data_IF_628515350549
#
_entry.id   IF_628515350549
#
_cell.length_a   1.000
_cell.length_b   1.000
_cell.length_c   1.000
_cell.angle_alpha   90.00
_cell.angle_beta   90.00
_cell.angle_gamma   90.00
#
_symmetry.space_group_name_H-M   'P 1'
#
loop_
_entity.id
_entity.type
_entity.pdbx_description
1 polymer ?
#
# COMPACT_ATOMS: atom_id res chain seq x y z
N UNK A 1 -4.25 11.23 8.10
CA UNK A 1 -5.47 10.99 7.20
C UNK A 1 -4.97 11.10 5.66
N UNK A 2 -5.70 10.55 4.89
CA UNK A 2 -5.03 10.54 3.25
C UNK A 2 -5.18 12.21 3.14
N UNK A 3 -4.01 12.74 2.09
CA UNK A 3 -3.89 13.44 1.35
C UNK A 3 -3.98 13.28 -0.10
N UNK A 4 -5.55 14.75 -0.93
CA UNK A 4 -5.65 14.54 -1.96
C UNK A 4 -5.13 15.67 -2.67
N UNK A 5 -4.51 15.45 -3.86
CA UNK A 5 -4.19 16.41 -4.48
C UNK A 5 -5.18 16.30 -6.18
N UNK A 6 -5.78 17.84 -6.07
CA UNK A 6 -6.19 17.60 -7.81
C UNK A 6 -5.22 17.68 -8.87
N UNK A 7 -5.54 16.94 -9.97
CA UNK A 7 -4.71 16.88 -11.56
C UNK A 7 -5.13 18.35 -12.03
N UNK A 8 -3.93 19.17 -12.23
CA UNK A 8 -4.53 20.52 -13.37
C UNK A 8 -5.30 19.89 -14.45
N UNK A 9 -6.39 20.81 -14.69
CA UNK A 9 -7.09 20.39 -15.71
C UNK A 9 -6.61 20.29 -17.05
N UNK A 10 -5.68 20.97 -17.65
CA UNK A 10 -4.64 21.00 -18.69
C UNK A 10 -3.48 19.58 -18.86
N UNK A 11 -4.02 19.00 -17.59
CA UNK A 11 -3.07 17.50 -17.64
C UNK A 11 -3.97 16.36 -17.66
N UNK A 12 -5.19 16.42 -17.86
CA UNK A 12 -5.81 15.26 -17.74
C UNK A 12 -6.81 15.69 -19.04
N UNK A 13 -7.28 14.09 -19.39
CA UNK A 13 -8.54 13.86 -20.18
C UNK A 13 -9.69 13.36 -19.33
N UNK A 14 -9.71 13.77 -17.93
CA UNK A 14 -10.64 12.97 -17.43
C UNK A 14 -11.17 14.30 -16.60
N UNK A 15 -12.73 14.22 -16.73
CA UNK A 15 -13.18 15.98 -15.63
C UNK A 15 -13.08 15.68 -14.08
N UNK A 16 -13.04 14.12 -13.78
CA UNK A 16 -12.27 14.17 -12.42
C UNK A 16 -11.06 13.15 -12.36
N UNK A 17 -9.97 14.43 -11.98
CA UNK A 17 -8.71 13.48 -11.45
C UNK A 17 -8.16 13.85 -10.29
N UNK A 18 -7.77 12.77 -9.41
CA UNK A 18 -6.89 13.51 -8.04
C UNK A 18 -5.95 12.47 -8.21
N UNK A 19 -4.99 12.64 -6.88
CA UNK A 19 -3.71 11.91 -6.88
C UNK A 19 -3.93 11.86 -5.19
N UNK A 20 -3.57 10.66 -4.35
CA UNK A 20 -3.63 10.33 -2.93
C UNK A 20 -2.66 9.30 -2.80
N UNK A 21 -2.08 9.80 -1.82
CA UNK A 21 -1.05 8.95 -0.71
C UNK A 21 -1.31 7.27 -0.29
N UNK A 22 -2.14 7.49 -0.34
CA UNK A 22 -2.75 5.58 -0.27
C UNK A 22 -2.51 4.68 -1.52
N UNK A 23 -1.93 3.71 -0.74
CA UNK A 23 -1.58 2.08 -2.06
C UNK A 23 -2.91 2.13 -2.36
N UNK A 24 -2.61 1.45 -3.90
CA UNK A 24 -3.40 1.73 -4.91
C UNK A 24 -4.61 0.55 -4.83
N UNK A 25 -4.32 -0.90 -3.87
CA UNK A 25 -4.57 -1.63 -3.52
C UNK A 25 -5.71 -0.89 -2.61
N UNK A 26 -5.84 -0.25 -1.55
CA UNK A 26 -6.17 0.33 -0.79
C UNK A 26 -7.47 1.16 -1.13
N UNK A 27 -6.95 1.98 -1.97
CA UNK A 27 -8.33 2.89 -2.84
C UNK A 27 -9.13 1.96 -3.55
N UNK A 28 -8.88 0.87 -3.98
CA UNK A 28 -9.22 0.05 -5.08
C UNK A 28 -10.57 -0.62 -4.01
N UNK A 29 -9.95 -0.72 -2.80
CA UNK A 29 -10.96 -1.63 -2.00
C UNK A 29 -11.66 -0.67 -1.58
N UNK A 30 -11.59 0.23 -0.81
CA UNK A 30 -12.05 1.36 -0.16
C UNK A 30 -13.59 2.21 -1.20
N UNK A 31 -12.77 2.51 -2.32
CA UNK A 31 -13.70 3.08 -3.28
C UNK A 31 -14.88 2.28 -4.17
N UNK A 32 -14.64 1.04 -3.87
CA UNK A 32 -15.74 -0.20 -4.77
C UNK A 32 -16.22 0.01 -5.51
N UNK A 33 -15.56 0.34 -6.95
CA UNK A 33 -15.83 0.71 -7.97
C UNK A 33 -16.73 2.03 -8.58
N UNK A 34 -16.66 3.00 -7.34
CA UNK A 34 -17.01 4.19 -7.47
C UNK A 34 -16.66 5.56 -8.45
N UNK A 35 -15.42 5.42 -8.58
CA UNK A 35 -14.54 5.80 -9.44
C UNK A 35 -13.14 4.63 -10.24
N UNK A 36 -13.00 4.93 -11.36
CA UNK A 36 -11.46 4.15 -12.14
C UNK A 36 -10.41 4.33 -11.01
N UNK A 37 -9.62 3.45 -10.26
CA UNK A 37 -8.45 3.87 -9.62
C UNK A 37 -7.17 2.97 -10.73
N UNK A 38 -6.19 4.22 -10.88
CA UNK A 38 -4.91 3.60 -11.80
C UNK A 38 -3.46 3.99 -10.34
N UNK A 39 -2.56 3.39 -11.47
CA UNK A 39 -1.27 3.69 -10.06
C UNK A 39 -0.53 4.84 -10.38
N UNK A 40 0.11 5.74 -9.89
CA UNK A 40 0.82 7.06 -10.58
C UNK A 40 2.38 6.47 -10.57
N UNK A 41 3.00 6.33 -11.60
CA UNK A 41 4.27 5.91 -12.10
C UNK A 41 4.97 7.48 -12.47
N UNK A 42 4.39 8.40 -12.82
CA UNK A 42 4.78 9.96 -12.48
C UNK A 42 5.88 10.57 -11.65
N UNK A 43 6.44 11.44 -11.66
CA UNK A 43 7.26 12.26 -10.94
C UNK A 43 6.47 13.98 -10.94
N UNK A 44 5.78 13.96 -11.02
CA UNK A 44 4.77 15.29 -11.09
C UNK A 44 3.33 15.03 -11.04
N UNK A 45 2.56 14.68 -10.03
CA UNK A 45 3.28 14.38 -8.15
C UNK A 45 4.40 13.00 -8.64
N UNK A 46 4.92 13.00 -7.78
CA UNK A 46 5.80 11.99 -7.44
C UNK A 46 5.22 10.52 -6.92
N UNK A 47 5.30 9.40 -7.79
CA UNK A 47 4.45 8.49 -7.67
C UNK A 47 4.98 7.60 -6.09
N UNK A 48 5.97 8.08 -5.79
CA UNK A 48 6.90 7.73 -4.36
C UNK A 48 5.84 8.30 -3.24
N UNK A 49 5.11 8.88 -3.53
CA UNK A 49 4.46 9.96 -2.31
C UNK A 49 2.92 9.92 -2.94
N UNK A 50 2.77 10.18 -3.75
CA UNK A 50 1.42 10.18 -4.47
C UNK A 50 0.99 8.96 -5.54
N UNK A 51 0.97 7.30 -4.43
CA UNK A 51 1.31 6.26 -5.75
C UNK A 51 -0.48 6.12 -6.54
N UNK A 52 -1.10 6.55 -6.18
CA UNK A 52 -2.71 6.22 -6.73
C UNK A 52 -3.35 7.72 -6.96
N UNK A 53 -3.91 7.10 -8.59
CA UNK A 53 -4.67 7.99 -9.17
C UNK A 53 -6.22 7.73 -9.03
N UNK A 54 -7.18 8.57 -8.91
CA UNK A 54 -8.15 8.02 -9.40
C UNK A 54 -9.22 9.26 -10.11
N UNK A 55 -9.80 8.45 -11.12
CA UNK A 55 -10.20 9.19 -12.48
C UNK A 55 -11.50 8.99 -12.57
N UNK A 56 -12.58 9.90 -13.23
CA UNK A 56 -13.72 9.44 -13.60
C UNK A 56 -14.18 10.44 -14.50
N UNK A 57 -14.97 10.04 -15.91
CA UNK A 57 -15.88 11.06 -16.23
C UNK A 57 -17.04 11.39 -15.78
N UNK A 58 -17.86 12.20 -16.19
CA UNK A 58 -19.13 12.23 -16.21
C UNK A 58 -19.39 12.06 -14.25
N UNK A 59 -18.94 11.89 -13.89
CA UNK A 59 -18.83 11.67 -12.35
C UNK A 59 -19.94 12.72 -11.34
N UNK A 60 -21.20 12.22 -10.97
CA UNK A 60 -21.76 13.13 -9.95
C UNK A 60 -21.49 14.02 -8.95
N UNK A 61 -21.82 15.18 -8.69
CA UNK A 61 -21.59 15.79 -7.48
C UNK A 61 -21.24 14.95 -6.30
N UNK A 62 -22.48 14.08 -6.23
CA UNK A 62 -22.79 13.45 -4.73
C UNK A 62 -21.35 12.20 -5.13
N UNK A 63 -21.34 11.61 -6.12
CA UNK A 63 -20.43 10.71 -6.13
C UNK A 63 -19.08 10.88 -5.57
N UNK A 64 -18.43 12.10 -6.22
CA UNK A 64 -17.33 13.14 -5.98
C UNK A 64 -17.58 13.16 -4.53
N UNK A 65 -18.16 13.79 -3.66
CA UNK A 65 -17.85 13.59 -2.55
C UNK A 65 -17.60 12.39 -1.74
N UNK A 66 -18.75 11.43 -2.09
CA UNK A 66 -18.39 10.02 -1.31
C UNK A 66 -16.76 9.64 -1.29
N UNK A 67 -16.34 9.50 -2.88
CA UNK A 67 -15.10 9.03 -3.01
C UNK A 67 -14.13 10.19 -2.29
N UNK A 68 -14.59 11.14 -2.07
CA UNK A 68 -13.28 12.13 -1.09
C UNK A 68 -13.37 11.63 0.14
N UNK A 69 -14.78 11.69 0.61
CA UNK A 69 -14.89 11.16 2.11
C UNK A 69 -14.54 9.88 2.63
N UNK A 70 -14.77 9.10 1.54
CA UNK A 70 -14.16 7.65 2.08
C UNK A 70 -12.38 7.43 2.03
N UNK A 71 -11.70 8.55 0.86
CA UNK A 71 -10.49 8.94 0.93
C UNK A 71 -9.74 9.61 2.23
N UNK A 72 -10.56 10.62 2.52
CA UNK A 72 -10.01 10.98 3.88
C UNK A 72 -10.20 10.55 4.72
N UNK A 73 -11.26 9.66 5.13
CA UNK A 73 -11.38 8.58 6.48
C UNK A 73 -10.06 7.60 6.50
N UNK A 74 -9.30 7.39 5.55
CA UNK A 74 -8.53 6.45 5.37
C UNK A 74 -7.22 6.37 5.66
N UNK A 75 -6.36 5.18 6.88
CA UNK A 75 -5.22 5.37 7.15
C UNK A 75 -4.38 5.37 6.15
N UNK A 76 -3.49 5.60 5.90
CA UNK A 76 -2.37 5.65 5.39
C UNK A 76 -1.29 4.96 5.54
N UNK A 77 -0.18 4.07 4.48
CA UNK A 77 0.88 3.46 5.08
C UNK A 77 1.34 3.58 3.91
N UNK A 78 3.01 3.02 4.24
CA UNK A 78 4.36 3.40 3.35
C UNK A 78 3.41 2.66 2.33
N UNK A 79 3.89 2.90 0.44
CA UNK A 79 3.52 2.73 -0.31
C UNK A 79 4.20 1.63 -0.97
N UNK A 80 3.83 0.35 -1.17
CA UNK A 80 4.07 -1.28 -1.64
C UNK A 80 5.04 -1.21 -2.54
N UNK A 81 5.01 -0.31 -3.76
CA UNK A 81 6.17 -0.55 -4.35
C UNK A 81 7.43 -0.08 -3.47
N UNK A 82 7.41 0.97 -2.90
CA UNK A 82 8.63 1.75 -2.44
C UNK A 82 9.46 1.04 -1.27
N UNK A 83 8.45 -0.07 -0.23
CA UNK A 83 8.66 -0.72 0.53
C UNK A 83 9.47 -2.07 -0.40
N UNK A 84 8.98 -2.51 -1.52
CA UNK A 84 9.63 -3.63 -2.19
C UNK A 84 11.05 -3.21 -2.54
N UNK A 85 10.84 -2.16 -3.73
CA UNK A 85 12.41 -1.65 -3.84
C UNK A 85 13.38 -1.75 -3.22
N UNK A 86 12.80 -1.06 -1.78
CA UNK A 86 13.66 -0.80 -0.84
C UNK A 86 14.22 -2.34 -0.12
N UNK A 87 13.26 -2.86 -0.21
CA UNK A 87 13.73 -4.67 0.54
C UNK A 87 14.47 -5.58 -0.49
N UNK A 88 14.64 -5.08 -2.06
CA UNK A 88 15.31 -5.61 -2.79
C UNK A 88 16.78 -4.96 -3.11
N UNK A 89 16.97 -4.00 -2.86
CA UNK A 89 17.83 -3.26 -3.27
C UNK A 89 18.88 -2.90 -1.63
N UNK A 90 18.12 -2.57 -0.28
CA UNK A 90 19.22 -2.83 0.31
C UNK A 90 18.80 -3.41 1.32
N UNK A 91 17.69 -4.65 0.98
CA UNK A 91 17.59 -5.79 1.92
C UNK A 91 16.83 -5.71 3.04
N UNK A 92 16.73 -4.26 3.51
CA UNK A 92 15.35 -3.51 5.06
C UNK A 92 14.79 -2.38 4.52
N UNK A 93 13.94 -2.34 4.60
CA UNK A 93 13.46 -0.61 4.60
C UNK A 93 12.90 -0.34 6.13
N UNK A 94 12.72 1.02 6.42
CA UNK A 94 12.71 1.47 7.85
C UNK A 94 11.89 3.01 7.11
N UNK A 95 10.66 2.97 8.64
CA UNK A 95 9.93 4.13 8.28
C UNK A 95 9.68 4.56 9.57
N UNK A 96 9.54 6.25 9.67
CA UNK A 96 8.52 6.73 10.83
C UNK A 96 7.33 6.20 11.27
N UNK A 97 6.70 5.42 11.66
CA UNK A 97 5.49 5.56 12.18
C UNK A 97 4.68 6.83 12.32
N UNK A 98 4.97 7.45 13.17
CA UNK A 98 4.37 9.19 12.79
C UNK A 98 3.81 9.53 11.03
N UNK A 99 4.69 9.27 10.52
CA UNK A 99 4.49 10.17 9.15
C UNK A 99 3.30 9.14 8.45
N UNK A 100 2.79 7.97 9.14
CA UNK A 100 2.12 7.44 8.31
C UNK A 100 0.38 7.29 9.42
N UNK A 101 0.52 7.27 10.61
CA UNK A 101 -0.28 6.60 11.77
C UNK A 101 -0.30 7.74 12.52
N UNK A 102 -2.09 7.31 13.02
CA UNK A 102 -2.39 8.83 14.03
C UNK A 102 -1.24 8.25 15.63
N UNK A 103 -0.64 9.55 15.83
CA UNK A 103 -0.01 9.58 16.86
C UNK A 103 -0.51 9.03 18.75
N UNK A 104 -1.69 8.72 18.51
CA UNK A 104 -2.98 8.44 19.91
C UNK A 104 -2.69 7.13 19.95
N UNK A 105 -2.34 6.05 18.38
CA UNK A 105 -2.10 4.69 17.91
C UNK A 105 -0.84 4.55 19.08
N UNK A 106 -1.02 2.93 19.72
CA UNK A 106 -0.04 2.41 20.75
C UNK A 106 0.81 1.75 19.28
N UNK A 107 2.39 1.83 20.34
CA UNK A 107 2.93 0.83 19.35
C UNK A 107 2.84 -0.60 18.79
N UNK A 108 2.12 -1.21 19.69
CA UNK A 108 1.41 -2.68 19.37
C UNK A 108 0.04 -2.12 17.75
N UNK A 109 -0.80 -1.25 18.32
CA UNK A 109 -1.24 -0.82 17.08
C UNK A 109 -1.09 -0.84 15.85
N UNK A 110 0.13 -0.13 16.12
CA UNK A 110 0.35 0.56 14.28
C UNK A 110 1.59 -0.87 13.84
N UNK A 111 2.05 -1.22 14.31
CA UNK A 111 2.52 -2.67 14.24
C UNK A 111 1.94 -3.85 13.68
N UNK A 112 0.99 -4.10 14.58
CA UNK A 112 -0.80 -5.15 13.99
C UNK A 112 -1.03 -4.44 12.63
N UNK A 113 -1.16 -3.09 12.37
CA UNK A 113 -1.97 -2.09 11.09
C UNK A 113 -0.67 -2.37 10.21
N UNK A 114 0.53 -2.37 10.25
CA UNK A 114 1.46 -2.21 9.52
C UNK A 114 1.73 -4.03 8.64
N UNK A 115 1.62 -4.80 10.12
CA UNK A 115 1.77 -6.14 9.34
C UNK A 115 0.57 -6.58 8.48
N UNK A 116 -0.57 -5.77 8.56
CA UNK A 116 -2.06 -6.45 7.67
C UNK A 116 -1.81 -6.23 6.21
N UNK A 117 -0.49 -4.82 6.49
CA UNK A 117 -1.14 -3.78 5.04
C UNK A 117 0.50 -4.14 4.21
N UNK A 118 1.01 -4.47 5.24
CA UNK A 118 2.92 -4.44 3.66
C UNK A 118 3.08 -5.69 3.20
N UNK A 119 4.06 -5.64 2.07
CA UNK A 119 3.62 -6.72 1.20
C UNK A 119 4.51 -7.80 1.68
N UNK A 120 3.75 -8.15 2.76
CA UNK A 120 5.18 -9.35 3.73
C UNK A 120 4.97 -10.60 2.96
N UNK A 121 4.10 -10.86 2.59
CA UNK A 121 4.19 -12.27 2.19
C UNK A 121 4.05 -12.12 0.24
N UNK A 122 4.88 -11.70 0.15
CA UNK A 122 5.04 -11.31 -1.41
C UNK A 122 5.99 -11.69 -1.75
N UNK A 123 6.00 -12.87 -3.16
CA UNK A 123 6.90 -14.03 -3.77
C UNK A 123 8.49 -13.50 -4.06
N UNK A 124 8.32 -11.83 -4.34
CA UNK A 124 9.32 -11.63 -4.95
C UNK A 124 10.62 -11.18 -3.83
N UNK A 125 9.89 -11.29 -2.46
CA UNK A 125 10.88 -11.07 -1.45
C UNK A 125 10.94 -11.88 0.17
N UNK A 126 9.97 -13.54 -0.30
CA UNK A 126 9.82 -14.47 0.34
C UNK A 126 10.21 -15.67 -0.48
N UNK A 127 10.85 -15.86 -0.13
CA UNK A 127 11.89 -17.88 -0.70
C UNK A 127 11.63 -18.80 0.07
N UNK A 128 11.36 -20.75 0.09
CA UNK A 128 12.09 -21.26 1.07
C UNK A 128 12.94 -21.27 1.95
N UNK A 129 13.86 -20.02 1.55
CA UNK A 129 14.84 -19.86 2.15
C UNK A 129 15.03 -18.39 3.19
N UNK A 130 14.18 -17.84 2.86
CA UNK A 130 14.07 -16.16 2.92
C UNK A 130 12.55 -15.87 3.32
N UNK A 131 12.65 -15.22 4.78
CA UNK A 131 11.58 -14.38 5.22
C UNK A 131 11.41 -13.21 5.75
N UNK A 132 10.09 -12.35 5.60
CA UNK A 132 10.41 -10.58 6.41
C UNK A 132 9.91 -10.37 7.67
N UNK A 133 10.20 -10.27 8.25
CA UNK A 133 10.53 -9.88 9.71
C UNK A 133 9.54 -8.46 9.78
N UNK A 134 8.83 -8.03 10.84
CA UNK A 134 8.45 -6.61 10.69
C UNK A 134 8.91 -6.23 12.35
N UNK A 135 9.54 -5.00 12.49
CA UNK A 135 9.56 -5.05 13.96
C UNK A 135 10.06 -3.54 14.35
N UNK A 136 9.83 -3.61 15.78
CA UNK A 136 10.91 -1.64 15.92
C UNK A 136 12.09 -1.92 15.73
N UNK A 137 12.85 -1.06 15.47
CA UNK A 137 14.03 -0.42 16.08
C UNK A 137 14.10 0.63 15.89
N UNK A 138 14.07 0.84 17.85
CA UNK A 138 14.14 2.02 18.47
C UNK A 138 13.12 2.99 18.39
N UNK A 139 12.40 3.99 17.73
CA UNK A 139 11.32 4.09 17.57
C UNK A 139 10.68 4.14 16.38
N UNK A 140 11.29 3.24 15.18
CA UNK A 140 11.46 3.25 13.67
C UNK A 140 10.78 2.21 13.83
N UNK A 141 9.68 1.49 12.40
CA UNK A 141 9.40 0.38 12.01
C UNK A 141 10.32 0.00 11.01
N UNK A 142 10.64 -0.96 11.38
CA UNK A 142 11.86 -1.78 10.24
C UNK A 142 10.96 -3.41 9.90
N UNK A 143 11.66 -3.12 8.05
CA UNK A 143 10.52 -4.24 7.43
C UNK A 143 12.01 -4.74 6.66
N UNK A 144 12.53 -6.34 7.50
CA UNK A 144 13.56 -7.06 6.74
C UNK A 144 13.52 -7.97 6.41
N UNK A 145 14.58 -8.80 5.17
CA UNK A 145 14.76 -10.30 5.07
C UNK A 145 15.93 -10.80 5.55
N UNK A 146 15.21 -11.70 6.40
CA UNK A 146 15.86 -12.19 7.14
C UNK A 146 15.90 -14.17 6.74
N UNK A 147 17.44 -15.13 6.61
CA UNK A 147 17.35 -15.70 6.79
C UNK A 147 16.92 -16.56 7.20
N UNK A 148 16.30 -17.64 6.43
CA UNK A 148 15.44 -19.01 7.29
C UNK A 148 16.88 -19.92 8.06
N UNK A 149 16.66 -20.84 8.49
CA UNK A 149 17.33 -21.95 9.40
C UNK A 149 17.45 -23.38 8.45
N UNK A 150 16.46 -22.99 8.07
CA UNK A 150 16.31 -24.41 7.12
C UNK A 150 15.22 -23.94 5.84
N UNK A 151 15.10 -24.42 5.07
CA UNK A 151 14.01 -24.92 3.98
C UNK A 151 12.44 -25.14 4.16
N UNK A 152 12.02 -24.06 4.09
CA UNK A 152 10.41 -23.89 4.11
C UNK A 152 9.54 -23.88 2.80
N UNK A 153 9.11 -25.45 2.79
CA UNK A 153 7.90 -25.90 1.65
C UNK A 153 6.37 -25.73 2.57
N UNK A 154 5.91 -24.14 2.40
CA UNK A 154 4.48 -24.39 2.82
C UNK A 154 3.49 -25.52 2.53
N UNK A 155 3.06 -26.29 2.80
CA UNK A 155 2.24 -27.48 2.74
C UNK A 155 0.69 -26.64 2.26
N UNK A 156 0.17 -26.98 1.79
CA UNK A 156 -1.14 -26.19 1.38
C UNK A 156 -1.90 -27.54 1.67
N UNK A 157 -2.70 -26.73 2.61
CA UNK A 157 -3.47 -27.95 2.97
C UNK A 157 -5.31 -27.79 2.65
N UNK A 158 -5.49 -26.78 2.44
CA UNK A 158 -6.58 -26.15 2.13
C UNK A 158 -6.92 -25.18 1.13
N UNK A 159 -8.30 -25.77 0.09
CA UNK A 159 -8.14 -24.40 -1.11
C UNK A 159 -8.48 -23.16 -0.76
N UNK A 160 -9.05 -22.57 1.12
CA UNK A 160 -8.42 -21.41 1.10
C UNK A 160 -6.93 -20.92 1.44
N UNK A 161 -5.89 -21.74 1.35
CA UNK A 161 -4.70 -21.21 1.77
C UNK A 161 -4.34 -21.25 0.10
N UNK A 162 -4.79 -22.28 -0.69
CA UNK A 162 -4.12 -22.24 -2.21
C UNK A 162 -5.17 -20.64 -3.08
N UNK A 163 -6.15 -20.28 -2.13
CA UNK A 163 -6.82 -19.33 -3.15
C UNK A 163 -5.58 -17.68 -2.50
N UNK A 164 -5.43 -18.15 -1.48
CA UNK A 164 -4.39 -17.09 -0.71
C UNK A 164 -3.56 -16.62 -1.28
N UNK A 165 -2.42 -18.21 -1.54
CA UNK A 165 -1.69 -18.02 -2.45
C UNK A 165 -1.76 -17.26 -3.93
N UNK A 166 -2.65 -17.71 -4.90
CA UNK A 166 -3.13 -17.07 -5.70
C UNK A 166 -3.45 -15.43 -5.75
N UNK A 167 -4.09 -15.20 -4.71
CA UNK A 167 -4.33 -13.90 -3.78
C UNK A 167 -3.25 -13.01 -3.67
N UNK A 168 -1.72 -13.17 -3.40
CA UNK A 168 -0.47 -12.57 -3.34
C UNK A 168 -0.42 -11.84 -4.76
N UNK A 169 -1.15 -10.51 -4.86
CA UNK A 169 -1.05 -9.47 -5.88
C UNK A 169 0.29 -9.43 -6.34
N UNK A 170 1.67 -10.05 -6.81
CA UNK A 170 2.68 -10.21 -7.41
C UNK A 170 2.38 -9.19 -8.90
N UNK A 171 2.46 -8.02 -8.75
CA UNK A 171 2.07 -6.63 -9.70
C UNK A 171 2.89 -5.49 -9.23
N UNK A 172 4.61 -6.26 -9.12
CA UNK A 172 5.47 -5.91 -9.98
C UNK A 172 5.68 -6.03 -11.32
#
# INVERSE_FOLDING_TARGET
MARIIYCHPSQTKHEYHIYTDLDFWDVRRILKGLALVRRNFGDQPSGDEFPTQVLGDGLGRTVIKEVEKRLKRAIISPPRHVIVRAMVMEGFFEFDPLDYFPARWSRDQMLRFAYRRLPLEQSSLCSPHKTITIGWKGDRIRVERVQRSGQHYPVVSTEKEAAKKLQVPSCF
#
